data_IF_154385913805
#
_entry.id   IF_154385913805
#
_cell.length_a   1.000
_cell.length_b   1.000
_cell.length_c   1.000
_cell.angle_alpha   90.00
_cell.angle_beta   90.00
_cell.angle_gamma   90.00
#
_symmetry.space_group_name_H-M   'P 1'
#
loop_
_entity.id
_entity.type
_entity.pdbx_description
1 polymer ?
#
# COMPACT_ATOMS: atom_id res chain seq x y z
N UNK A 1 -33.68 28.94 82.76
CA UNK A 1 -35.21 28.43 82.80
C UNK A 1 -35.15 28.99 81.36
N UNK A 2 -35.90 27.72 80.54
CA UNK A 2 -36.89 27.49 79.30
C UNK A 2 -37.00 28.76 78.40
N UNK A 3 -37.01 29.02 77.12
CA UNK A 3 -37.68 28.50 75.97
C UNK A 3 -37.45 28.53 74.58
N UNK A 4 -37.11 28.22 73.70
CA UNK A 4 -36.82 27.77 72.43
C UNK A 4 -38.31 28.03 72.03
N UNK A 5 -38.39 29.15 70.78
CA UNK A 5 -39.57 28.59 70.02
C UNK A 5 -39.31 29.04 68.84
N UNK A 6 -39.11 28.39 67.92
CA UNK A 6 -39.03 28.56 65.69
C UNK A 6 -40.00 29.48 65.21
N UNK A 7 -39.60 30.42 64.37
CA UNK A 7 -40.79 30.34 63.17
C UNK A 7 -40.39 30.39 62.27
N UNK A 8 -40.72 29.29 61.09
CA UNK A 8 -40.24 29.58 59.67
C UNK A 8 -40.30 30.37 58.73
N UNK A 9 -39.95 30.77 58.04
CA UNK A 9 -39.81 31.44 56.36
C UNK A 9 -40.46 30.45 55.54
N UNK A 10 -41.43 30.65 54.61
CA UNK A 10 -42.08 30.43 53.61
C UNK A 10 -41.40 30.09 52.47
N UNK A 11 -41.41 29.38 51.31
CA UNK A 11 -40.57 28.69 50.55
C UNK A 11 -40.55 29.89 48.76
N UNK A 12 -39.51 30.26 48.51
CA UNK A 12 -39.84 30.58 46.83
C UNK A 12 -38.88 29.47 45.98
N UNK A 13 -39.72 29.26 45.03
CA UNK A 13 -40.42 28.32 44.23
C UNK A 13 -39.38 28.99 43.13
N UNK A 14 -38.51 28.62 42.05
CA UNK A 14 -38.58 29.37 41.49
C UNK A 14 -39.35 28.78 39.73
N UNK A 15 -39.62 29.68 39.38
CA UNK A 15 -41.04 29.58 37.82
C UNK A 15 -40.03 29.17 37.21
N UNK A 16 -38.57 28.67 37.07
CA UNK A 16 -37.90 28.82 35.74
C UNK A 16 -37.47 27.48 35.31
N UNK A 17 -37.87 26.44 36.37
CA UNK A 17 -37.64 25.03 36.06
C UNK A 17 -38.88 24.44 34.98
N UNK A 18 -40.02 24.81 35.50
CA UNK A 18 -41.14 24.73 34.64
C UNK A 18 -40.70 24.67 32.62
N UNK A 19 -40.15 25.74 32.63
CA UNK A 19 -39.90 26.03 31.02
C UNK A 19 -38.61 25.07 30.30
N UNK A 20 -37.68 24.99 31.19
CA UNK A 20 -36.81 24.07 30.67
C UNK A 20 -37.17 22.26 30.54
N UNK A 21 -38.44 21.80 31.55
CA UNK A 21 -38.79 20.62 31.50
C UNK A 21 -40.00 20.30 29.99
N UNK A 22 -40.39 21.60 29.87
CA UNK A 22 -41.54 21.25 28.62
C UNK A 22 -40.63 21.20 27.21
N UNK A 23 -39.65 21.82 26.82
CA UNK A 23 -38.91 21.98 26.05
C UNK A 23 -38.24 20.81 25.69
N UNK A 24 -37.73 19.62 26.68
CA UNK A 24 -37.01 18.86 26.65
C UNK A 24 -37.95 17.62 26.85
N UNK A 25 -39.29 17.86 26.84
CA UNK A 25 -40.51 16.49 26.61
C UNK A 25 -41.06 16.99 25.01
N UNK A 26 -41.08 18.13 24.49
CA UNK A 26 -41.23 18.24 22.87
C UNK A 26 -40.15 17.82 22.70
N UNK A 27 -38.59 17.90 22.48
CA UNK A 27 -37.79 17.63 21.79
C UNK A 27 -38.06 15.88 21.57
N UNK A 28 -38.01 15.41 23.06
CA UNK A 28 -38.29 13.91 22.61
C UNK A 28 -39.31 13.39 22.04
N UNK A 29 -41.09 13.98 22.17
CA UNK A 29 -41.93 13.78 21.68
C UNK A 29 -41.53 13.68 20.19
N UNK A 30 -40.98 14.90 19.49
CA UNK A 30 -40.50 14.83 18.07
C UNK A 30 -39.82 13.81 17.71
N UNK A 31 -38.70 13.83 18.63
CA UNK A 31 -37.77 12.57 18.09
C UNK A 31 -38.56 11.19 17.72
N UNK A 32 -39.14 10.92 19.16
CA UNK A 32 -40.41 9.82 18.87
C UNK A 32 -41.35 9.57 17.46
N UNK A 33 -41.51 10.60 17.61
CA UNK A 33 -42.90 10.87 15.86
C UNK A 33 -42.11 10.49 14.81
N UNK A 34 -40.78 11.45 14.58
CA UNK A 34 -39.68 11.16 13.68
C UNK A 34 -39.69 9.66 13.16
N UNK A 35 -39.97 8.60 14.16
CA UNK A 35 -39.64 7.52 14.29
C UNK A 35 -40.58 6.61 13.26
N UNK A 36 -41.79 7.42 13.71
CA UNK A 36 -43.29 6.82 12.88
C UNK A 36 -43.91 6.36 12.06
N UNK A 37 -43.62 7.88 11.46
CA UNK A 37 -44.20 8.64 10.25
C UNK A 37 -43.06 8.39 8.73
N UNK A 38 -41.97 8.29 9.07
CA UNK A 38 -41.17 8.22 8.06
C UNK A 38 -41.19 6.81 7.77
N UNK A 39 -41.17 6.46 6.09
CA UNK A 39 -40.90 5.59 5.98
C UNK A 39 -39.34 4.96 5.83
N UNK A 40 -39.01 4.03 6.81
CA UNK A 40 -37.78 3.44 6.48
C UNK A 40 -37.41 2.86 5.35
N UNK A 41 -36.91 3.67 4.26
CA UNK A 41 -36.07 3.34 3.12
C UNK A 41 -34.68 2.51 3.97
N UNK A 42 -35.27 0.95 3.89
CA UNK A 42 -34.42 0.00 3.97
C UNK A 42 -32.84 0.32 3.25
N UNK A 43 -32.03 1.31 3.99
CA UNK A 43 -30.50 1.43 3.37
C UNK A 43 -30.51 -0.14 3.82
N UNK A 44 -29.89 -0.72 2.10
CA UNK A 44 -29.20 -1.67 2.19
C UNK A 44 -28.47 -2.26 2.63
N UNK A 45 -27.87 -2.90 3.65
CA UNK A 45 -26.71 -3.27 4.34
C UNK A 45 -25.35 -3.13 3.22
N UNK A 46 -24.85 -1.80 3.16
CA UNK A 46 -23.83 -1.58 2.49
C UNK A 46 -22.99 -2.76 2.76
N UNK A 47 -22.83 -3.86 1.95
CA UNK A 47 -22.00 -5.01 2.62
C UNK A 47 -20.34 -4.32 2.37
N UNK A 48 -19.84 -4.75 3.88
CA UNK A 48 -18.26 -4.55 3.65
C UNK A 48 -17.57 -4.57 2.41
N UNK A 49 -16.56 -3.86 1.64
CA UNK A 49 -16.68 -3.83 0.59
C UNK A 49 -15.91 -5.49 0.57
N UNK A 50 -16.36 -6.33 -0.68
CA UNK A 50 -15.57 -7.81 -0.19
C UNK A 50 -13.87 -7.36 0.17
N UNK A 51 -14.12 -8.49 1.02
CA UNK A 51 -12.37 -8.59 1.23
C UNK A 51 -11.82 -9.51 -0.08
N UNK A 52 -11.20 -8.97 -0.98
CA UNK A 52 -10.79 -9.52 -1.61
C UNK A 52 -9.94 -10.09 -0.98
N UNK A 53 -10.10 -11.90 -1.03
CA UNK A 53 -9.11 -13.06 -0.73
C UNK A 53 -8.64 -12.69 -2.33
N UNK A 54 -7.86 -11.71 -3.10
CA UNK A 54 -7.09 -12.01 -4.31
C UNK A 54 -6.09 -13.09 -3.95
N UNK A 55 -6.59 -14.90 -4.45
CA UNK A 55 -6.60 -15.98 -4.63
C UNK A 55 -5.10 -15.71 -5.19
N UNK A 56 -4.11 -15.87 -4.49
CA UNK A 56 -2.64 -15.47 -4.63
C UNK A 56 -2.13 -16.95 -5.44
N UNK A 57 -1.35 -16.94 -6.28
CA UNK A 57 -1.07 -17.72 -7.44
C UNK A 57 -0.07 -18.22 -7.50
N UNK A 58 0.25 -19.89 -7.85
CA UNK A 58 0.55 -20.82 -7.52
C UNK A 58 0.98 -21.48 -8.86
N UNK A 59 2.48 -21.49 -9.31
CA UNK A 59 2.47 -22.30 -10.92
C UNK A 59 3.85 -21.86 -11.15
N UNK A 60 4.13 -23.13 -12.35
CA UNK A 60 5.61 -22.71 -12.93
C UNK A 60 5.33 -21.63 -14.44
N UNK A 61 6.64 -20.73 -14.90
CA UNK A 61 6.72 -19.99 -15.73
C UNK A 61 7.65 -20.18 -16.36
N UNK A 62 7.91 -20.37 -18.14
CA UNK A 62 9.12 -20.99 -18.38
C UNK A 62 9.75 -20.06 -19.16
N UNK A 63 9.84 -18.65 -18.61
CA UNK A 63 10.63 -17.31 -18.70
C UNK A 63 12.32 -18.11 -19.08
N UNK A 64 12.83 -17.63 -20.44
CA UNK A 64 14.14 -18.08 -20.25
C UNK A 64 15.50 -18.18 -19.31
N UNK A 65 15.26 -16.69 -18.31
CA UNK A 65 15.88 -15.89 -17.35
C UNK A 65 15.41 -15.97 -16.16
N UNK A 66 14.29 -16.90 -15.99
CA UNK A 66 13.42 -17.02 -14.82
C UNK A 66 12.20 -16.11 -14.79
N UNK A 67 11.43 -15.23 -13.81
CA UNK A 67 11.00 -16.67 -12.65
C UNK A 67 10.53 -18.22 -13.41
N UNK A 68 11.22 -19.33 -12.10
CA UNK A 68 10.62 -20.66 -13.08
C UNK A 68 9.34 -21.07 -11.98
N UNK A 69 9.14 -20.28 -10.88
CA UNK A 69 8.11 -20.80 -9.94
C UNK A 69 7.73 -19.32 -9.08
N UNK A 70 6.30 -19.45 -9.13
CA UNK A 70 5.59 -18.52 -8.18
C UNK A 70 5.12 -19.40 -7.14
N UNK A 71 5.70 -19.00 -6.23
CA UNK A 71 5.05 -19.58 -4.77
C UNK A 71 4.59 -18.41 -3.73
N UNK A 72 3.07 -18.09 -3.62
CA UNK A 72 2.54 -17.62 -2.66
C UNK A 72 2.81 -15.79 -3.11
N UNK A 73 2.35 -16.28 -4.71
CA UNK A 73 2.54 -15.04 -5.55
C UNK A 73 3.72 -14.19 -5.42
N UNK A 74 4.83 -15.06 -5.17
CA UNK A 74 6.28 -14.01 -5.24
C UNK A 74 7.29 -15.48 -6.01
N UNK A 75 7.41 -14.43 -7.04
CA UNK A 75 8.44 -15.17 -7.87
C UNK A 75 9.87 -15.86 -7.44
N UNK A 76 10.53 -16.82 -8.25
CA UNK A 76 11.47 -17.22 -7.40
C UNK A 76 12.17 -17.99 -8.59
N UNK A 77 13.48 -18.70 -8.78
CA UNK A 77 14.63 -19.43 -9.37
C UNK A 77 14.67 -18.84 -10.82
N UNK A 78 15.60 -17.47 -10.88
CA UNK A 78 16.02 -17.41 -11.64
C UNK A 78 17.32 -17.69 -12.27
N UNK A 79 17.96 -17.32 -13.75
CA UNK A 79 18.79 -17.78 -13.70
C UNK A 79 20.74 -17.29 -13.10
N UNK A 80 21.12 -17.96 -13.01
CA UNK A 80 23.04 -17.18 -12.34
C UNK A 80 23.76 -16.11 -13.53
N UNK A 81 22.75 -15.90 -14.34
CA UNK A 81 23.36 -14.90 -15.64
C UNK A 81 23.08 -13.22 -15.28
N UNK A 82 23.61 -12.47 -16.05
CA UNK A 82 23.31 -11.15 -16.54
C UNK A 82 21.62 -11.11 -16.49
N UNK A 83 21.03 -11.81 -17.87
CA UNK A 83 19.80 -11.12 -17.93
C UNK A 83 18.80 -11.96 -16.92
N UNK A 84 19.15 -13.05 -15.68
CA UNK A 84 18.36 -13.22 -14.93
C UNK A 84 18.58 -12.53 -13.70
N UNK A 85 19.50 -11.98 -13.55
CA UNK A 85 19.50 -11.03 -12.84
C UNK A 85 19.20 -9.40 -12.88
N UNK A 86 18.88 -9.48 -14.01
CA UNK A 86 18.12 -8.27 -14.71
C UNK A 86 16.75 -8.23 -14.16
N UNK A 87 16.24 -9.84 -14.55
CA UNK A 87 14.76 -10.04 -14.56
C UNK A 87 14.24 -9.90 -13.08
N UNK A 88 15.50 -10.49 -12.84
CA UNK A 88 14.86 -10.14 -10.92
C UNK A 88 14.97 -8.70 -10.22
N UNK A 89 15.86 -8.15 -10.90
CA UNK A 89 15.75 -6.75 -10.52
C UNK A 89 14.06 -5.76 -10.66
N UNK A 90 13.94 -6.18 -12.35
CA UNK A 90 12.56 -5.82 -12.56
C UNK A 90 11.58 -6.26 -11.51
N UNK A 91 11.71 -7.84 -11.22
CA UNK A 91 10.26 -8.07 -10.29
C UNK A 91 10.52 -7.52 -9.23
N UNK A 92 11.78 -7.89 -8.44
CA UNK A 92 11.63 -6.47 -7.12
C UNK A 92 10.59 -5.60 -7.21
N UNK A 93 10.38 -4.35 -8.13
CA UNK A 93 9.64 -3.42 -8.15
C UNK A 93 8.41 -4.15 -8.08
N UNK A 94 8.04 -5.24 -8.72
CA UNK A 94 6.39 -5.71 -8.71
C UNK A 94 6.17 -6.48 -7.62
N UNK A 95 7.05 -6.96 -6.84
CA UNK A 95 7.31 -7.61 -5.45
C UNK A 95 6.91 -6.88 -4.61
N UNK A 96 6.88 -5.53 -4.54
CA UNK A 96 6.89 -4.28 -3.69
C UNK A 96 5.47 -4.23 -3.56
N UNK A 97 5.28 -3.61 -4.52
CA UNK A 97 3.58 -3.31 -5.26
C UNK A 97 2.83 -4.62 -4.84
N UNK A 98 2.89 -5.70 -4.94
CA UNK A 98 2.09 -6.84 -5.05
C UNK A 98 2.20 -7.25 -3.87
N UNK A 99 3.34 -6.99 -2.80
CA UNK A 99 3.08 -7.22 -1.30
C UNK A 99 2.26 -6.39 -0.22
N UNK A 100 2.36 -4.98 -0.90
CA UNK A 100 1.06 -3.69 -0.41
C UNK A 100 -0.03 -4.43 -0.92
N UNK A 101 -0.65 -4.56 -2.07
CA UNK A 101 -1.57 -4.78 -2.26
C UNK A 101 -2.40 -6.23 -1.85
N UNK A 102 -1.33 -7.10 -1.00
CA UNK A 102 -1.78 -8.63 -0.56
C UNK A 102 -2.04 -9.78 -1.42
N UNK A 103 -1.21 -9.11 -2.39
CA UNK A 103 -0.79 -10.42 -3.81
C UNK A 103 0.20 -11.43 -3.79
N UNK A 104 0.90 -10.76 -2.93
CA UNK A 104 2.44 -11.56 -2.32
C UNK A 104 2.31 -11.58 -1.06
N UNK A 105 2.71 -12.78 -0.61
CA UNK A 105 3.20 -13.27 0.81
C UNK A 105 4.45 -12.81 1.55
N UNK A 106 4.33 -11.57 2.78
CA UNK A 106 5.40 -10.53 3.13
C UNK A 106 6.56 -11.90 3.75
N UNK A 107 5.68 -13.12 4.35
CA UNK A 107 6.75 -14.07 4.58
C UNK A 107 7.30 -14.63 3.72
N UNK A 108 6.84 -15.09 2.79
CA UNK A 108 7.81 -15.59 1.29
C UNK A 108 8.90 -14.39 1.31
N UNK A 109 8.23 -13.37 1.07
CA UNK A 109 8.97 -12.30 0.60
C UNK A 109 10.47 -11.93 1.87
N UNK A 110 10.07 -11.97 2.62
CA UNK A 110 11.15 -11.82 3.24
C UNK A 110 12.31 -12.96 3.17
N UNK A 111 11.61 -14.61 3.33
CA UNK A 111 12.41 -15.61 3.30
C UNK A 111 13.51 -15.65 1.64
N UNK A 112 12.42 -15.25 0.76
CA UNK A 112 12.81 -15.59 -0.53
C UNK A 112 13.92 -14.29 -1.40
N UNK A 113 13.16 -12.73 -1.04
CA UNK A 113 13.78 -11.99 -1.77
C UNK A 113 14.71 -11.42 -0.88
N UNK A 114 14.98 -10.91 0.56
CA UNK A 114 16.36 -10.37 1.07
C UNK A 114 17.48 -11.36 1.49
N UNK A 115 18.62 -10.73 0.72
CA UNK A 115 19.76 -10.97 1.38
C UNK A 115 20.30 -11.47 2.44
N UNK A 116 21.07 -12.34 2.81
CA UNK A 116 21.93 -12.13 4.67
C UNK A 116 22.43 -10.46 4.59
N UNK A 117 23.16 -10.41 3.51
CA UNK A 117 23.92 -8.96 3.75
C UNK A 117 22.95 -7.90 3.18
N UNK A 118 21.69 -7.50 3.43
CA UNK A 118 20.78 -6.31 2.81
C UNK A 118 20.86 -4.89 4.16
N UNK A 119 20.92 -4.20 3.79
CA UNK A 119 20.70 -3.19 4.10
C UNK A 119 19.43 -2.89 5.11
N UNK A 120 19.01 -1.62 5.63
CA UNK A 120 18.47 -1.20 6.34
C UNK A 120 17.16 -1.17 5.54
N UNK A 121 16.85 -0.46 4.63
CA UNK A 121 16.51 -0.28 3.26
C UNK A 121 16.04 -1.14 2.55
N UNK A 122 16.68 -2.06 2.23
CA UNK A 122 16.26 -2.98 1.16
C UNK A 122 15.31 -4.01 2.23
N UNK A 123 15.61 -4.00 3.58
CA UNK A 123 14.73 -4.77 4.40
C UNK A 123 13.37 -4.40 4.78
N UNK A 124 13.25 -2.76 5.02
CA UNK A 124 12.30 -1.82 5.15
C UNK A 124 11.54 -2.07 4.13
N UNK A 125 11.94 -1.74 2.86
CA UNK A 125 11.09 -2.16 1.32
C UNK A 125 10.35 -3.06 1.01
N UNK A 126 10.99 -4.44 1.61
CA UNK A 126 10.27 -5.71 1.04
C UNK A 126 9.76 -6.80 2.16
N UNK A 127 10.07 -6.09 3.11
CA UNK A 127 9.36 -6.33 4.48
C UNK A 127 7.88 -5.85 5.13
N UNK A 128 7.70 -4.70 4.43
CA UNK A 128 6.14 -3.66 4.69
C UNK A 128 5.10 -4.83 3.90
N UNK A 129 3.96 -5.01 5.17
CA UNK A 129 2.81 -5.99 5.00
C UNK A 129 2.02 -5.50 4.05
N UNK A 130 1.23 -5.80 3.48
CA UNK A 130 -0.06 -5.19 2.96
C UNK A 130 -0.45 -4.00 3.63
N UNK A 131 -1.12 -2.64 2.80
CA UNK A 131 -1.17 -1.86 3.27
C UNK A 131 -2.75 -2.38 3.55
N UNK A 132 -3.08 -1.73 4.65
CA UNK A 132 -4.82 -1.43 5.37
C UNK A 132 -5.17 -0.49 4.75
N UNK A 133 -4.85 0.92 4.64
CA UNK A 133 -5.42 2.24 5.31
C UNK A 133 -6.06 2.44 3.36
N UNK A 134 -6.36 1.29 2.67
CA UNK A 134 -7.38 1.04 1.51
C UNK A 134 -7.16 2.83 0.78
N UNK A 135 -6.08 3.37 0.72
CA UNK A 135 -6.00 5.01 0.06
C UNK A 135 -4.74 4.89 -0.69
N UNK A 136 -3.65 3.83 -0.56
CA UNK A 136 -2.82 3.94 -1.56
C UNK A 136 -3.01 3.16 -2.65
N UNK A 137 -3.09 3.74 -3.96
CA UNK A 137 -3.33 2.69 -5.46
C UNK A 137 -2.26 2.99 -6.07
N UNK A 138 -1.17 3.10 -5.33
CA UNK A 138 0.54 3.29 -6.33
C UNK A 138 0.25 1.94 -7.22
N UNK A 139 0.40 2.03 -8.24
CA UNK A 139 1.10 1.28 -9.30
C UNK A 139 2.71 1.53 -9.88
N UNK A 140 3.44 0.58 -9.71
CA UNK A 140 4.66 0.81 -10.32
C UNK A 140 4.64 -0.42 -11.62
N UNK A 141 5.47 0.45 -12.75
CA UNK A 141 5.48 0.11 -13.92
C UNK A 141 6.83 0.14 -14.55
N UNK A 142 7.53 -1.04 -14.20
CA UNK A 142 9.45 -0.90 -15.13
C UNK A 142 9.04 -0.70 -16.27
N UNK A 143 9.86 1.00 -16.66
CA UNK A 143 10.06 1.24 -18.11
C UNK A 143 10.93 0.50 -18.56
N UNK A 144 12.31 0.36 -18.62
CA UNK A 144 13.42 0.11 -18.90
C UNK A 144 14.44 -0.10 -17.67
N UNK A 145 15.66 -1.18 -18.01
CA UNK A 145 16.59 -1.66 -17.15
C UNK A 145 17.58 -1.26 -18.17
N UNK A 146 18.71 -1.35 -17.40
CA UNK A 146 20.08 -1.32 -17.42
C UNK A 146 20.93 -1.70 -16.37
N UNK A 147 21.87 -3.04 -16.73
CA UNK A 147 22.74 -3.57 -16.15
C UNK A 147 23.76 -2.92 -15.75
N UNK A 148 24.14 -2.50 -14.80
CA UNK A 148 25.42 -1.48 -14.62
C UNK A 148 26.88 -2.07 -13.88
N UNK A 149 26.65 -3.35 -13.26
CA UNK A 149 27.39 -4.18 -13.15
C UNK A 149 26.82 -5.39 -12.52
N UNK A 150 27.70 -6.94 -13.59
CA UNK A 150 27.76 -8.56 -12.81
C UNK A 150 28.79 -8.91 -12.73
N UNK A 151 28.67 -9.93 -12.34
CA UNK A 151 28.96 -11.21 -11.78
C UNK A 151 28.27 -12.38 -11.34
N UNK A 152 28.90 -13.42 -11.46
CA UNK A 152 28.02 -14.55 -11.15
C UNK A 152 27.27 -14.41 -9.62
N UNK A 153 28.21 -13.83 -9.00
CA UNK A 153 27.77 -13.15 -6.98
C UNK A 153 27.01 -12.00 -6.50
N UNK A 154 27.18 -11.41 -8.08
CA UNK A 154 26.91 -10.38 -7.39
C UNK A 154 26.25 -9.05 -9.04
N UNK A 155 25.05 -8.73 -8.83
CA UNK A 155 24.58 -7.71 -9.99
C UNK A 155 24.31 -6.34 -8.95
N UNK A 156 24.23 -5.32 -9.94
CA UNK A 156 23.85 -3.68 -9.58
C UNK A 156 23.07 -3.39 -11.00
N UNK A 157 21.98 -3.20 -10.99
CA UNK A 157 20.94 -3.21 -11.82
C UNK A 157 20.21 -1.76 -11.49
N UNK A 158 19.81 -0.62 -12.60
CA UNK A 158 19.36 0.30 -12.71
C UNK A 158 17.66 -0.35 -13.08
N UNK A 159 16.82 0.39 -13.14
CA UNK A 159 15.79 0.04 -13.24
C UNK A 159 14.34 1.21 -13.12
N UNK A 160 14.16 1.81 -14.37
CA UNK A 160 13.79 3.11 -14.72
C UNK A 160 11.94 2.68 -14.53
N UNK A 161 11.16 3.51 -13.26
CA UNK A 161 9.74 3.50 -13.21
C UNK A 161 9.23 4.24 -12.82
N UNK A 162 7.97 4.03 -14.02
CA UNK A 162 6.46 5.18 -13.87
C UNK A 162 5.93 4.59 -12.37
N UNK A 163 5.80 5.31 -11.61
CA UNK A 163 4.69 4.90 -10.68
C UNK A 163 3.62 5.76 -10.71
N UNK A 164 2.16 5.68 -11.00
CA UNK A 164 1.03 6.27 -11.09
C UNK A 164 0.23 5.75 -9.99
N UNK A 165 -0.46 6.82 -9.30
CA UNK A 165 -1.15 6.69 -7.78
C UNK A 165 -2.23 7.92 -7.30
N UNK A 166 -2.97 7.25 -7.09
CA UNK A 166 -3.48 8.26 -6.05
C UNK A 166 -3.49 7.84 -4.48
N UNK A 167 -3.05 8.73 -3.93
CA UNK A 167 -2.61 8.71 -2.70
C UNK A 167 -2.51 10.23 -1.57
N UNK A 168 -2.28 10.23 -0.39
CA UNK A 168 -2.50 11.49 0.11
C UNK A 168 -1.02 11.97 0.27
N UNK A 169 -1.21 12.80 -0.76
CA UNK A 169 0.42 13.54 -1.35
C UNK A 169 1.00 13.81 0.13
N UNK A 170 2.24 14.72 0.22
CA UNK A 170 3.24 14.97 1.18
C UNK A 170 2.65 16.40 1.66
N UNK A 171 1.90 16.56 2.80
CA UNK A 171 1.59 17.80 2.96
C UNK A 171 -0.04 17.34 3.28
N UNK A 172 -0.62 16.38 2.77
CA UNK A 172 -2.11 16.16 2.83
C UNK A 172 -3.11 16.30 1.47
N UNK A 173 -4.15 15.91 0.88
CA UNK A 173 -4.83 16.02 -0.06
C UNK A 173 -4.83 14.95 -1.04
N UNK A 174 -5.38 14.23 -1.84
CA UNK A 174 -5.52 13.18 -2.57
C UNK A 174 -4.52 13.92 -4.01
N UNK A 175 -3.56 13.36 -3.87
CA UNK A 175 -2.62 13.24 -5.53
C UNK A 175 -2.74 12.33 -6.47
N UNK A 176 -3.16 12.88 -7.18
CA UNK A 176 -3.15 11.72 -8.40
C UNK A 176 -1.92 12.48 -9.03
N UNK A 177 -0.88 11.43 -8.68
CA UNK A 177 0.77 11.74 -9.11
C UNK A 177 1.27 10.97 -10.44
N UNK A 178 1.79 11.02 -11.30
CA UNK A 178 2.61 10.24 -12.45
C UNK A 178 4.17 10.72 -11.59
N UNK A 179 5.15 9.75 -10.96
CA UNK A 179 6.45 10.05 -10.88
C UNK A 179 7.05 9.26 -11.87
N UNK A 180 8.44 9.45 -11.77
CA UNK A 180 9.13 8.80 -12.73
C UNK A 180 10.73 8.73 -11.82
N UNK A 181 11.10 7.50 -11.34
CA UNK A 181 12.15 7.20 -10.69
C UNK A 181 13.21 6.50 -11.35
N UNK A 182 14.67 6.70 -10.85
CA UNK A 182 15.40 5.31 -11.75
C UNK A 182 15.63 4.36 -10.23
N UNK A 183 15.37 3.43 -10.02
CA UNK A 183 15.78 2.60 -8.46
C UNK A 183 17.18 1.78 -9.24
N UNK A 184 18.27 2.04 -8.32
CA UNK A 184 19.42 1.45 -8.44
C UNK A 184 18.95 0.16 -7.19
N UNK A 185 19.28 -0.84 -8.16
CA UNK A 185 18.98 -2.02 -6.79
C UNK A 185 19.90 -3.19 -7.20
N UNK A 186 20.55 -3.62 -5.84
CA UNK A 186 21.98 -4.33 -5.93
C UNK A 186 21.46 -5.87 -5.43
N UNK A 187 21.82 -6.67 -5.88
CA UNK A 187 21.74 -8.20 -5.67
C UNK A 187 22.71 -8.95 -5.51
N UNK A 188 22.60 -9.82 -4.58
CA UNK A 188 23.56 -11.03 -4.27
C UNK A 188 23.08 -12.87 -5.03
N UNK A 189 23.67 -13.22 -5.17
CA UNK A 189 23.94 -14.95 -5.17
C UNK A 189 23.51 -15.38 -4.17
N UNK A 190 22.69 -15.69 -3.44
CA UNK A 190 22.65 -16.52 -2.49
C UNK A 190 21.43 -17.63 -3.14
N UNK A 191 21.58 -18.73 -3.08
CA UNK A 191 20.61 -19.90 -4.14
C UNK A 191 19.67 -19.03 -5.39
N UNK A 192 19.32 -18.14 -5.12
CA UNK A 192 18.49 -17.31 -6.19
C UNK A 192 19.08 -15.74 -5.92
N UNK A 193 18.62 -15.29 -7.15
CA UNK A 193 19.18 -13.18 -6.68
C UNK A 193 18.45 -12.80 -5.69
N UNK A 194 19.08 -12.10 -4.28
CA UNK A 194 18.20 -11.76 -3.08
C UNK A 194 18.89 -10.35 -3.48
N UNK A 195 17.94 -9.47 -2.61
CA UNK A 195 18.32 -7.96 -2.41
C UNK A 195 18.82 -7.59 -1.77
N UNK A 196 20.21 -7.00 -1.88
CA UNK A 196 21.40 -6.10 -0.90
C UNK A 196 20.95 -4.88 -0.49
N UNK A 197 20.58 -3.85 -1.67
CA UNK A 197 20.13 -2.31 -1.34
C UNK A 197 19.33 -2.11 -2.43
N UNK A 198 18.16 -1.30 -2.03
CA UNK A 198 17.36 -0.27 -3.11
C UNK A 198 17.97 1.06 -3.09
N UNK A 199 18.23 1.42 -3.75
CA UNK A 199 18.23 3.25 -4.35
C UNK A 199 17.63 3.59 -5.24
N UNK A 200 16.80 4.99 -4.44
CA UNK A 200 15.68 5.30 -5.52
C UNK A 200 15.96 6.93 -5.76
N UNK A 201 16.49 7.43 -6.92
CA UNK A 201 16.33 8.71 -7.38
C UNK A 201 15.30 9.19 -8.40
N UNK A 202 14.82 10.63 -8.35
CA UNK A 202 14.21 11.26 -9.03
C UNK A 202 14.76 10.50 -10.15
N UNK A 203 14.22 9.67 -11.10
CA UNK A 203 14.45 9.96 -12.84
C UNK A 203 13.87 11.21 -13.66
N UNK A 204 14.62 10.91 -14.84
CA UNK A 204 13.98 11.99 -16.03
C UNK A 204 12.86 11.93 -16.36
N UNK A 205 12.15 12.34 -16.68
CA UNK A 205 10.84 12.61 -16.75
C UNK A 205 10.63 12.66 -18.42
N UNK A 206 9.94 12.15 -18.83
CA UNK A 206 9.73 11.96 -20.90
C UNK A 206 9.34 13.16 -21.23
N UNK A 207 10.33 14.09 -21.98
CA UNK A 207 9.98 15.61 -22.37
C UNK A 207 10.44 16.37 -21.61
N UNK A 208 11.34 16.48 -20.49
CA UNK A 208 12.36 17.44 -19.16
C UNK A 208 13.66 17.38 -20.72
N UNK A 209 13.41 18.93 -20.83
CA UNK A 209 15.04 19.25 -21.73
C UNK A 209 16.04 18.68 -20.86
N UNK A 210 17.10 18.42 -21.67
CA UNK A 210 18.65 17.68 -20.94
C UNK A 210 18.44 16.74 -20.27
N UNK A 211 17.43 15.56 -19.91
CA UNK A 211 17.10 14.40 -19.41
C UNK A 211 17.43 12.97 -20.72
N UNK A 212 18.60 12.88 -20.59
CA UNK A 212 18.94 11.70 -21.48
C UNK A 212 18.34 10.58 -20.65
N UNK A 213 17.03 10.12 -21.36
CA UNK A 213 16.76 8.69 -20.40
C UNK A 213 17.77 7.46 -20.71
N UNK A 214 17.52 6.76 -19.75
CA UNK A 214 18.55 5.43 -19.74
C UNK A 214 18.40 4.79 -21.49
N UNK A 215 19.65 4.32 -21.88
CA UNK A 215 19.69 3.58 -23.06
C UNK A 215 18.61 2.54 -22.90
N UNK A 216 17.42 2.47 -24.12
CA UNK A 216 16.20 1.32 -24.12
C UNK A 216 17.46 0.12 -24.32
N UNK A 217 16.75 -1.08 -23.99
CA UNK A 217 17.33 -2.35 -23.84
C UNK A 217 16.92 -2.63 -25.46
N UNK A 218 17.97 -2.90 -26.17
CA UNK A 218 17.41 -3.71 -27.37
C UNK A 218 16.60 -4.94 -27.67
N UNK A 219 15.85 -5.24 -26.44
CA UNK A 219 15.13 -6.59 -26.07
C UNK A 219 14.32 -6.23 -24.95
N UNK A 220 13.06 -5.52 -25.39
CA UNK A 220 12.03 -5.28 -24.02
C UNK A 220 11.10 -6.83 -23.23
N UNK A 221 11.74 -6.98 -22.44
CA UNK A 221 11.05 -8.35 -21.44
C UNK A 221 9.79 -8.32 -20.61
N UNK A 222 9.48 -7.08 -20.74
CA UNK A 222 8.22 -6.98 -20.09
C UNK A 222 6.77 -7.51 -20.97
N UNK A 223 6.35 -8.69 -20.02
CA UNK A 223 5.50 -9.42 -20.50
C UNK A 223 4.19 -9.09 -19.13
N UNK A 224 3.00 -8.55 -19.72
CA UNK A 224 2.23 -8.31 -18.48
C UNK A 224 0.98 -8.90 -18.48
N UNK A 225 0.88 -10.22 -17.79
CA UNK A 225 -0.63 -10.80 -18.14
C UNK A 225 -1.42 -11.11 -16.85
N UNK A 226 -2.66 -10.91 -17.21
CA UNK A 226 -3.93 -10.78 -16.10
C UNK A 226 -4.02 -12.55 -16.37
N UNK A 227 -3.64 -12.54 -14.37
CA UNK A 227 -4.36 -13.57 -14.36
C UNK A 227 -5.81 -13.57 -13.33
N UNK A 228 -6.67 -14.38 -14.12
CA UNK A 228 -7.78 -14.29 -13.13
C UNK A 228 -8.33 -15.45 -12.03
#
# INVERSE_FOLDING_TARGET
MTTSNQYAAPGNRPRTALWVGAVALALLAGLAIGWLVLPHDAASPVAAPPQSTASRVDGHVGAPHGPRVITRGVPSGYTRDEAGAATAAVNCVQVQVNTAHGLADPATVKATWIARTADATARGALSQGRNTDGDDRTTKLPASRRVVEFTQDKAVVEVWVASVGIGTGIGGGTVTAQTWTTQTITLAWEDDWKVVSIKTRRGPEPGENGASAPALPTQSALYTFYVE
#
